data_IF_052419180982
#
_entry.id   IF_052419180982
#
_cell.length_a   1.000
_cell.length_b   1.000
_cell.length_c   1.000
_cell.angle_alpha   90.00
_cell.angle_beta   90.00
_cell.angle_gamma   90.00
#
_symmetry.space_group_name_H-M   'P 1'
#
loop_
_entity.id
_entity.type
_entity.pdbx_description
1 polymer ?
#
# COMPACT_ATOMS: atom_id res chain seq x y z
N UNK A 1 1.47 0.98 -39.64
CA UNK A 1 1.07 -0.15 -39.32
C UNK A 1 1.65 0.06 -37.85
N UNK A 2 1.32 -1.05 -37.63
CA UNK A 2 1.36 -1.09 -36.29
C UNK A 2 2.87 -1.48 -35.65
N UNK A 3 3.21 -0.42 -34.50
CA UNK A 3 4.79 -0.12 -33.95
C UNK A 3 4.77 -1.61 -33.09
N UNK A 4 5.87 -2.87 -32.99
CA UNK A 4 5.97 -3.74 -32.79
C UNK A 4 6.62 -3.49 -31.15
N UNK A 5 6.77 -4.11 -30.20
CA UNK A 5 6.86 -4.40 -28.79
C UNK A 5 8.62 -4.35 -29.04
N UNK A 6 9.11 -5.21 -30.16
CA UNK A 6 10.78 -5.00 -30.18
C UNK A 6 11.19 -3.84 -30.59
N UNK A 7 10.82 -2.66 -31.34
CA UNK A 7 10.99 -1.70 -31.88
C UNK A 7 10.78 -0.25 -30.88
N UNK A 8 9.83 -0.72 -30.39
CA UNK A 8 9.84 0.22 -29.28
C UNK A 8 10.47 -0.15 -28.57
N UNK A 9 11.24 -0.93 -27.67
CA UNK A 9 12.47 -1.30 -26.53
C UNK A 9 13.87 -1.38 -27.60
N UNK A 10 13.85 -1.39 -28.95
CA UNK A 10 15.19 -0.63 -29.16
C UNK A 10 15.28 0.76 -29.12
N UNK A 11 14.10 1.52 -29.43
CA UNK A 11 13.65 2.74 -29.21
C UNK A 11 14.27 3.39 -27.86
N UNK A 12 14.01 2.77 -27.14
CA UNK A 12 14.10 3.18 -25.11
C UNK A 12 15.49 2.86 -24.75
N UNK A 13 16.02 1.71 -25.48
CA UNK A 13 17.56 1.43 -25.25
C UNK A 13 18.64 2.74 -26.13
N UNK A 14 18.21 2.97 -26.73
CA UNK A 14 18.50 4.27 -27.65
C UNK A 14 18.29 5.64 -27.12
N UNK A 15 17.72 5.63 -26.44
CA UNK A 15 17.19 7.25 -25.91
C UNK A 15 16.05 7.95 -27.00
N UNK A 16 15.68 7.17 -27.88
CA UNK A 16 14.89 7.41 -29.37
C UNK A 16 13.71 7.74 -28.80
N UNK A 17 12.73 6.85 -27.79
CA UNK A 17 11.21 6.61 -27.70
C UNK A 17 10.83 8.18 -27.29
N UNK A 18 9.78 8.36 -28.19
CA UNK A 18 8.81 8.98 -27.56
C UNK A 18 7.91 9.10 -27.26
N UNK A 19 8.21 9.42 -25.69
CA UNK A 19 7.45 9.45 -24.63
C UNK A 19 6.83 10.05 -24.44
N UNK A 20 5.20 9.96 -24.08
CA UNK A 20 3.82 10.91 -23.23
C UNK A 20 3.33 10.68 -22.43
N UNK A 21 2.55 11.47 -21.47
CA UNK A 21 1.96 11.31 -20.73
C UNK A 21 -0.15 11.45 -21.40
N UNK A 22 -0.52 10.85 -20.26
CA UNK A 22 -2.13 10.23 -20.79
C UNK A 22 -2.54 11.53 -20.74
N UNK A 23 -2.52 13.09 -20.18
CA UNK A 23 -3.06 14.27 -20.54
C UNK A 23 -2.27 14.88 -21.61
N UNK A 24 -1.06 14.91 -21.92
CA UNK A 24 -0.38 15.47 -23.57
C UNK A 24 -1.22 14.71 -24.44
N UNK A 25 -1.38 13.50 -24.77
CA UNK A 25 -1.80 12.55 -25.83
C UNK A 25 -3.24 13.07 -25.54
N UNK A 26 -3.78 13.44 -25.10
CA UNK A 26 -4.92 13.57 -26.00
C UNK A 26 -4.84 15.32 -26.54
N UNK A 27 -4.57 16.38 -26.24
CA UNK A 27 -4.06 17.49 -26.90
C UNK A 27 -3.33 16.67 -28.45
N UNK A 28 -2.62 16.13 -28.28
CA UNK A 28 -2.17 15.65 -29.59
C UNK A 28 -3.25 15.13 -30.33
N UNK A 29 -3.62 14.77 -29.97
CA UNK A 29 -4.92 13.44 -30.45
C UNK A 29 -5.45 14.94 -31.26
N UNK A 30 -5.85 15.29 -30.62
CA UNK A 30 -6.89 16.63 -31.38
C UNK A 30 -6.66 17.26 -32.01
N UNK A 31 -5.02 17.56 -32.20
CA UNK A 31 -4.16 18.65 -33.18
C UNK A 31 -4.23 18.24 -34.41
N UNK A 32 -3.22 16.29 -34.59
CA UNK A 32 -3.24 15.62 -35.35
C UNK A 32 -3.77 14.73 -35.70
N UNK A 33 -4.75 14.39 -34.72
CA UNK A 33 -5.10 13.10 -35.26
C UNK A 33 -4.52 11.45 -35.13
N UNK A 34 -5.62 10.54 -34.71
CA UNK A 34 -4.59 9.55 -33.63
C UNK A 34 -4.01 8.34 -34.39
N UNK A 35 -4.11 8.77 -35.84
CA UNK A 35 -3.49 7.65 -37.03
C UNK A 35 -1.49 8.66 -37.31
N UNK A 36 -1.52 9.73 -36.63
CA UNK A 36 -0.20 10.09 -36.80
C UNK A 36 0.49 10.43 -35.13
N UNK A 37 -0.63 10.46 -34.54
CA UNK A 37 -0.21 10.32 -33.15
C UNK A 37 0.62 8.68 -32.83
N UNK A 38 -0.17 7.92 -33.26
CA UNK A 38 0.19 6.56 -33.28
C UNK A 38 1.32 5.75 -33.65
N UNK A 39 1.69 6.78 -35.06
CA UNK A 39 3.11 6.86 -35.98
C UNK A 39 4.06 6.85 -34.90
N UNK A 40 3.88 8.05 -34.13
CA UNK A 40 4.90 9.13 -33.67
C UNK A 40 5.22 9.34 -31.86
N UNK A 41 4.13 8.76 -31.17
CA UNK A 41 4.46 8.20 -29.96
C UNK A 41 4.79 6.60 -29.76
N UNK A 42 5.97 6.41 -28.91
CA UNK A 42 5.85 5.21 -28.84
C UNK A 42 5.52 4.60 -27.20
N UNK A 43 5.58 5.63 -26.15
CA UNK A 43 5.17 5.12 -25.11
C UNK A 43 3.86 5.99 -24.81
N UNK A 44 3.19 5.51 -24.25
CA UNK A 44 2.32 6.42 -23.27
C UNK A 44 2.43 6.17 -21.62
N UNK A 45 2.74 7.19 -20.79
CA UNK A 45 2.80 6.86 -19.50
C UNK A 45 1.38 7.44 -18.67
N UNK A 46 0.67 6.30 -18.28
CA UNK A 46 -0.44 6.67 -17.49
C UNK A 46 -0.25 6.22 -15.93
N UNK A 47 -0.90 7.60 -15.12
CA UNK A 47 -0.58 7.46 -13.84
C UNK A 47 -2.07 7.89 -12.55
N UNK A 48 -2.55 6.38 -12.06
CA UNK A 48 -3.19 6.31 -11.41
C UNK A 48 -2.81 6.58 -9.78
N UNK A 49 -3.41 7.71 -9.06
CA UNK A 49 -3.51 7.08 -7.63
C UNK A 49 -5.13 6.54 -6.96
N UNK A 50 -4.84 5.85 -6.44
CA UNK A 50 -5.77 4.71 -5.89
C UNK A 50 -5.31 3.60 -4.84
N UNK A 51 -6.38 3.16 -3.65
CA UNK A 51 -5.75 2.60 -2.83
C UNK A 51 -5.46 1.04 -3.33
N UNK A 52 -4.80 0.45 -3.30
CA UNK A 52 -4.38 -0.78 -3.55
C UNK A 52 -4.31 -1.82 -2.86
N UNK A 53 -4.76 -2.57 -3.37
CA UNK A 53 -4.93 -4.06 -2.09
C UNK A 53 -3.48 -4.58 -1.85
N UNK A 54 -3.09 -5.21 -0.63
CA UNK A 54 -1.96 -5.50 -0.68
C UNK A 54 -0.91 -5.05 -0.10
N UNK A 55 -1.06 -3.24 0.07
CA UNK A 55 -0.31 -2.45 0.03
C UNK A 55 -0.22 -2.67 1.84
N UNK A 56 0.97 -2.48 2.00
CA UNK A 56 1.41 -2.27 4.01
C UNK A 56 2.47 -1.76 4.29
N UNK A 57 3.39 -1.79 5.04
CA UNK A 57 4.53 -1.45 5.99
C UNK A 57 4.99 -2.81 6.96
N UNK A 58 6.36 -3.22 6.75
CA UNK A 58 7.13 -3.85 7.56
C UNK A 58 7.58 -2.49 8.61
N UNK A 59 7.72 -2.93 10.08
CA UNK A 59 7.96 -2.18 11.02
C UNK A 59 8.83 -2.61 12.07
N UNK A 60 10.85 -2.60 12.25
CA UNK A 60 10.96 -3.12 13.15
C UNK A 60 10.96 -2.17 14.75
N UNK A 61 10.30 -2.27 15.29
CA UNK A 61 9.91 -1.39 16.63
C UNK A 61 11.11 -1.28 17.54
N UNK A 62 12.12 -2.28 17.60
CA UNK A 62 12.90 -2.08 18.89
C UNK A 62 13.17 -2.63 19.78
N UNK A 63 13.37 -2.98 20.81
CA UNK A 63 12.76 -3.28 21.81
C UNK A 63 12.86 -2.68 22.82
N UNK A 64 11.67 -3.24 24.00
CA UNK A 64 11.80 -2.15 25.38
C UNK A 64 13.00 -2.95 26.10
N UNK A 65 12.89 -2.48 27.66
CA UNK A 65 13.65 -2.80 29.00
C UNK A 65 12.71 -3.29 29.43
N UNK A 66 12.58 -4.54 29.82
CA UNK A 66 12.78 -5.89 29.58
C UNK A 66 12.88 -6.24 28.17
N UNK A 67 13.34 -7.09 27.64
CA UNK A 67 13.20 -7.41 25.87
C UNK A 67 11.66 -7.84 25.88
N UNK A 68 10.88 -7.63 25.03
CA UNK A 68 9.82 -9.01 24.59
C UNK A 68 10.42 -9.84 23.21
N UNK A 69 9.46 -10.73 23.12
CA UNK A 69 9.24 -11.37 21.84
C UNK A 69 7.73 -11.33 21.25
N UNK A 70 7.42 -10.32 20.41
CA UNK A 70 5.84 -9.95 20.18
C UNK A 70 5.45 -11.13 19.98
N UNK A 71 4.50 -11.43 20.21
CA UNK A 71 3.06 -12.71 19.50
C UNK A 71 1.74 -12.19 19.12
N UNK A 72 1.64 -10.77 19.58
CA UNK A 72 0.31 -10.27 19.18
C UNK A 72 0.87 -8.76 19.01
N UNK A 73 0.11 -8.05 18.02
CA UNK A 73 0.67 -6.27 18.27
C UNK A 73 -0.47 -6.08 17.57
N UNK A 74 -1.01 -4.24 18.21
CA UNK A 74 -2.02 -3.68 17.56
C UNK A 74 -1.02 -1.59 17.66
N UNK A 75 -1.58 -1.09 16.53
CA UNK A 75 -1.19 0.14 16.76
C UNK A 75 -2.47 0.93 16.19
N UNK A 76 -2.89 1.59 17.62
CA UNK A 76 -4.24 2.52 17.22
C UNK A 76 -5.13 1.29 17.34
N UNK A 77 -5.22 0.42 18.16
CA UNK A 77 -5.68 -0.56 18.34
C UNK A 77 -6.51 -1.57 16.98
N UNK A 78 -5.62 -1.34 15.88
CA UNK A 78 -5.42 -1.86 14.28
C UNK A 78 -4.46 -3.11 14.87
N UNK A 79 -4.89 -4.46 14.58
CA UNK A 79 -4.01 -5.37 14.27
C UNK A 79 -2.79 -5.25 13.54
N UNK A 80 -1.63 -5.78 13.63
CA UNK A 80 -0.53 -6.10 13.18
C UNK A 80 -0.24 -7.28 13.28
N UNK A 81 0.38 -7.84 11.95
CA UNK A 81 1.35 -9.42 11.90
C UNK A 81 2.14 -9.76 12.41
N UNK A 82 2.25 -10.14 13.19
CA UNK A 82 3.74 -10.97 13.99
C UNK A 82 3.92 -11.79 13.70
N UNK A 83 5.18 -12.53 14.25
CA UNK A 83 5.92 -13.63 14.01
C UNK A 83 6.98 -13.67 12.46
N UNK A 84 7.55 -12.48 12.48
CA UNK A 84 8.45 -11.94 11.45
C UNK A 84 9.78 -12.75 12.16
N UNK A 85 9.72 -11.88 13.60
CA UNK A 85 10.92 -12.07 14.29
C UNK A 85 10.59 -11.43 15.70
N UNK A 86 11.37 -10.81 16.82
CA UNK A 86 11.50 -10.60 17.89
C UNK A 86 10.29 -9.37 17.96
N UNK A 87 10.51 -8.27 17.21
CA UNK A 87 9.93 -6.82 17.22
C UNK A 87 9.75 -6.72 16.00
N UNK A 88 9.32 -7.20 15.20
CA UNK A 88 9.49 -7.20 13.54
C UNK A 88 7.56 -7.20 13.48
N UNK A 89 7.06 -6.30 12.71
CA UNK A 89 5.51 -6.61 12.75
C UNK A 89 5.62 -5.81 11.30
N UNK A 90 4.13 -6.54 10.55
CA UNK A 90 3.55 -6.10 9.52
C UNK A 90 2.08 -5.14 9.91
N UNK A 91 2.19 -4.15 8.79
CA UNK A 91 0.27 -3.73 9.02
C UNK A 91 -0.34 -3.38 7.95
N UNK A 92 -1.12 -3.98 7.74
CA UNK A 92 -1.45 -4.19 6.25
C UNK A 92 -2.76 -3.07 6.14
N UNK A 93 -2.43 -1.82 5.08
CA UNK A 93 -3.23 -0.78 4.75
C UNK A 93 -5.14 -1.24 4.80
N UNK A 94 -5.31 -2.28 4.76
CA UNK A 94 -6.75 -2.63 4.64
C UNK A 94 -7.01 -3.60 5.82
N UNK A 95 -6.67 -3.41 6.58
CA UNK A 95 -6.77 -3.78 8.17
C UNK A 95 -7.70 -3.01 9.24
N UNK A 96 -8.67 -3.74 9.55
CA UNK A 96 -9.52 -2.99 10.74
C UNK A 96 -9.46 -2.58 11.75
N UNK A 97 -9.53 -1.87 12.64
CA UNK A 97 -9.61 -1.58 14.04
C UNK A 97 -10.19 -2.86 14.95
N UNK A 98 -9.30 -3.42 15.57
CA UNK A 98 -10.13 -4.32 16.40
C UNK A 98 -11.85 -3.87 17.01
N UNK A 99 -12.65 -4.81 16.95
CA UNK A 99 -13.93 -5.15 16.93
C UNK A 99 -14.91 -3.67 16.59
N UNK A 100 -14.09 -3.18 15.33
CA UNK A 100 -14.84 -2.15 14.26
C UNK A 100 -16.18 -3.07 13.74
N UNK A 101 -17.36 -2.22 14.28
CA UNK A 101 -18.78 -2.82 13.68
C UNK A 101 -18.77 -3.29 12.06
N UNK A 102 -17.86 -3.19 10.96
CA UNK A 102 -17.68 -3.14 9.80
C UNK A 102 -19.11 -3.04 9.21
N UNK A 103 -19.40 -4.30 8.62
CA UNK A 103 -20.85 -3.72 8.00
C UNK A 103 -21.97 -4.52 8.63
N UNK A 104 -21.65 -4.72 9.82
CA UNK A 104 -23.05 -4.62 10.97
C UNK A 104 -24.12 -4.14 10.67
N UNK A 105 -24.21 -2.87 10.39
CA UNK A 105 -25.26 -1.97 9.88
C UNK A 105 -24.91 -0.92 8.49
N UNK A 106 -25.15 -1.96 7.15
CA UNK A 106 -24.77 -1.27 5.86
C UNK A 106 -25.56 0.01 5.34
N UNK A 107 -24.19 0.65 4.55
CA UNK A 107 -22.95 0.63 4.86
C UNK A 107 -22.45 0.84 6.06
N UNK A 108 -21.01 0.11 6.11
CA UNK A 108 -20.25 0.54 7.54
C UNK A 108 -19.16 1.75 7.15
N UNK A 109 -18.89 2.59 8.43
CA UNK A 109 -18.10 3.96 8.26
C UNK A 109 -17.05 3.79 7.83
N UNK A 110 -16.44 2.72 8.34
CA UNK A 110 -14.68 2.34 8.49
C UNK A 110 -13.84 3.64 8.23
N UNK A 111 -14.02 4.33 9.82
CA UNK A 111 -13.45 5.14 10.35
C UNK A 111 -12.13 5.65 10.13
N UNK A 112 -11.25 4.47 10.32
CA UNK A 112 -10.40 4.11 11.08
C UNK A 112 -9.32 2.71 10.35
N UNK A 113 -8.06 2.64 10.33
CA UNK A 113 -7.78 1.51 9.92
C UNK A 113 -6.22 1.35 9.69
N UNK A 114 -5.43 0.45 9.36
CA UNK A 114 -4.23 -0.39 9.25
C UNK A 114 -3.37 1.14 7.74
N UNK A 115 -4.07 1.61 6.79
CA UNK A 115 -3.80 2.86 5.91
C UNK A 115 -3.67 4.32 6.71
N UNK A 116 -4.52 4.59 7.52
CA UNK A 116 -4.37 5.63 8.41
C UNK A 116 -3.87 5.41 9.53
N UNK A 117 -3.12 4.08 9.88
CA UNK A 117 -1.83 3.82 10.82
C UNK A 117 -0.88 4.60 10.17
N UNK A 118 -0.57 4.01 8.70
CA UNK A 118 0.57 4.39 8.15
C UNK A 118 0.55 5.46 7.89
N UNK A 119 -0.77 6.25 7.62
CA UNK A 119 -0.77 7.79 7.28
C UNK A 119 0.22 8.91 8.74
N UNK A 120 -0.61 8.34 9.75
CA UNK A 120 -0.50 9.17 10.89
C UNK A 120 1.34 8.93 11.36
N UNK A 121 1.95 7.71 11.02
CA UNK A 121 2.97 7.72 11.12
C UNK A 121 4.32 8.36 10.21
N UNK A 122 3.95 8.30 8.91
CA UNK A 122 4.17 8.94 7.86
C UNK A 122 4.20 10.92 7.92
N UNK A 123 2.82 10.75 8.68
CA UNK A 123 2.57 12.27 9.17
C UNK A 123 3.68 12.95 10.41
N UNK A 124 4.36 11.84 10.97
CA UNK A 124 5.00 12.10 12.66
C UNK A 124 3.99 12.39 13.65
N UNK A 125 2.78 11.82 13.51
CA UNK A 125 1.82 11.31 14.62
C UNK A 125 2.00 10.28 15.48
N UNK A 126 1.63 10.38 17.14
CA UNK A 126 2.06 9.50 18.10
C UNK A 126 0.57 8.24 17.41
N UNK A 127 1.21 6.94 17.63
CA UNK A 127 0.75 6.27 17.69
C UNK A 127 0.47 4.76 18.80
N UNK A 128 -0.48 5.02 19.36
CA UNK A 128 -0.38 3.91 20.60
C UNK A 128 0.04 2.14 20.11
N UNK A 129 0.95 1.58 20.43
CA UNK A 129 1.07 0.30 20.49
C UNK A 129 1.07 -0.23 21.89
N UNK A 130 0.42 -1.65 21.48
CA UNK A 130 -0.07 -2.54 22.39
C UNK A 130 0.46 -4.21 22.16
N UNK A 131 1.50 -4.37 23.14
CA UNK A 131 1.86 -5.80 22.54
C UNK A 131 1.93 -6.84 23.59
N UNK A 132 1.65 -8.22 22.80
CA UNK A 132 1.54 -9.77 24.59
C UNK A 132 2.32 -10.61 23.68
N UNK A 133 3.42 -11.10 24.78
CA UNK A 133 4.48 -12.17 24.33
C UNK A 133 3.80 -13.31 25.47
N UNK A 134 4.01 -14.06 25.08
CA UNK A 134 4.08 -15.28 26.47
C UNK A 134 5.56 -15.44 27.14
N UNK A 135 6.55 -14.68 26.77
CA UNK A 135 7.35 -14.04 27.36
C UNK A 135 8.43 -15.87 27.49
N UNK A 136 9.64 -15.08 27.82
CA UNK A 136 10.53 -16.50 27.75
C UNK A 136 12.21 -16.04 28.60
N UNK A 137 12.69 -16.75 28.80
CA UNK A 137 13.80 -16.68 29.50
C UNK A 137 15.15 -15.27 29.04
N UNK A 138 15.12 -15.44 27.55
CA UNK A 138 15.72 -14.45 26.91
C UNK A 138 14.83 -13.16 26.80
N UNK A 139 13.94 -13.34 26.28
CA UNK A 139 12.41 -12.21 26.06
C UNK A 139 11.65 -12.28 26.88
N UNK A 140 11.57 -11.62 28.73
CA UNK A 140 10.97 -11.82 29.72
C UNK A 140 9.41 -10.91 29.58
N UNK A 141 9.42 -9.82 29.11
CA UNK A 141 8.31 -8.88 29.15
C UNK A 141 7.46 -9.64 28.36
N UNK A 142 6.19 -9.35 28.74
CA UNK A 142 4.57 -10.41 28.29
C UNK A 142 3.72 -9.21 27.86
N UNK A 143 4.38 -8.05 28.54
CA UNK A 143 2.89 -6.85 27.64
C UNK A 143 3.65 -5.48 27.63
N UNK A 144 3.90 -4.92 26.25
CA UNK A 144 4.51 -3.48 26.21
C UNK A 144 3.29 -2.50 25.09
N UNK A 145 2.90 -1.64 26.36
CA UNK A 145 2.19 -0.68 25.81
C UNK A 145 2.86 0.38 26.06
N UNK A 146 2.95 1.30 24.84
CA UNK A 146 3.67 2.94 24.47
C UNK A 146 2.86 3.66 23.38
N UNK A 147 3.39 4.75 23.68
CA UNK A 147 2.91 5.56 22.17
C UNK A 147 4.61 5.88 21.42
N UNK A 148 4.19 5.79 19.92
CA UNK A 148 5.52 5.91 19.40
C UNK A 148 5.05 7.05 18.27
N UNK A 149 6.18 7.23 17.85
CA UNK A 149 6.21 7.88 16.35
C UNK A 149 7.35 7.34 15.24
N UNK A 150 7.38 7.56 13.72
CA UNK A 150 8.12 6.92 13.10
C UNK A 150 9.29 7.21 12.96
N UNK A 151 9.97 8.20 13.67
CA UNK A 151 11.28 8.52 14.15
C UNK A 151 11.62 7.74 15.47
N UNK A 152 11.24 6.86 16.09
CA UNK A 152 11.32 5.96 17.15
C UNK A 152 11.87 4.97 16.80
N UNK A 153 11.06 4.66 15.94
CA UNK A 153 10.92 3.13 15.50
C UNK A 153 13.01 2.97 14.80
N UNK A 154 12.81 1.70 14.74
CA UNK A 154 14.27 1.44 14.32
C UNK A 154 14.75 1.41 12.41
N UNK A 155 13.28 0.90 12.42
CA UNK A 155 13.37 0.59 10.32
C UNK A 155 11.98 0.50 10.67
N UNK A 156 11.48 1.38 9.32
CA UNK A 156 10.62 0.75 8.81
C UNK A 156 10.74 0.97 6.78
N UNK A 157 9.45 0.34 6.40
CA UNK A 157 9.28 0.22 4.89
C UNK A 157 7.78 0.02 4.21
N UNK A 158 7.51 0.55 3.82
CA UNK A 158 6.33 0.32 2.49
C UNK A 158 6.40 -1.03 1.75
N UNK A 159 5.85 -1.65 2.07
CA UNK A 159 5.91 -3.40 1.35
C UNK A 159 4.46 -3.70 0.83
N UNK A 160 4.52 -3.65 -0.81
CA UNK A 160 3.43 -4.43 -1.46
C UNK A 160 3.85 -5.71 -2.20
N UNK A 161 3.67 -6.71 -1.88
CA UNK A 161 3.97 -8.46 -2.29
C UNK A 161 3.64 -8.15 -3.77
N UNK A 162 2.93 -7.68 -3.81
CA UNK A 162 1.70 -7.81 -5.79
C UNK A 162 1.79 -6.40 -6.53
N UNK A 163 2.72 -5.31 -6.36
CA UNK A 163 3.11 -4.50 -7.23
C UNK A 163 3.37 -5.09 -9.30
N UNK A 164 3.68 -6.15 -9.26
CA UNK A 164 4.16 -6.30 -10.56
C UNK A 164 3.31 -7.58 -11.54
N UNK A 165 2.43 -7.09 -12.28
CA UNK A 165 1.87 -8.07 -13.45
C UNK A 165 2.00 -7.74 -14.49
N UNK A 166 2.47 -8.98 -15.55
CA UNK A 166 2.03 -8.95 -16.68
C UNK A 166 0.79 -9.07 -17.36
N UNK A 167 -0.37 -9.71 -16.76
CA UNK A 167 -1.50 -9.42 -16.95
C UNK A 167 -2.42 -9.46 -15.48
N UNK A 168 -3.38 -8.37 -15.51
CA UNK A 168 -4.16 -8.09 -14.09
C UNK A 168 -5.40 -8.24 -14.70
N UNK A 169 -6.55 -8.95 -14.00
CA UNK A 169 -7.52 -8.92 -14.68
C UNK A 169 -8.37 -7.95 -13.62
N UNK A 170 -9.31 -6.72 -14.66
CA UNK A 170 -10.04 -5.89 -14.05
C UNK A 170 -11.36 -5.93 -13.80
N UNK A 171 -12.26 -5.80 -12.39
CA UNK A 171 -13.43 -6.26 -12.43
C UNK A 171 -13.94 -4.62 -12.76
N UNK A 172 -15.28 -4.80 -13.73
CA UNK A 172 -16.19 -3.13 -13.89
C UNK A 172 -17.43 -3.99 -13.73
N UNK A 173 -18.01 -3.00 -12.87
CA UNK A 173 -19.57 -2.61 -12.70
C UNK A 173 -20.15 -2.06 -13.98
N UNK A 174 -20.87 -3.29 -14.27
CA UNK A 174 -21.65 -2.87 -15.28
C UNK A 174 -23.05 -2.23 -15.38
N UNK A 175 -23.55 -2.17 -14.04
CA UNK A 175 -24.98 -1.63 -13.77
C UNK A 175 -25.04 0.08 -13.16
N UNK A 176 -26.11 1.00 -13.05
CA UNK A 176 -26.36 2.02 -12.66
C UNK A 176 -26.08 1.79 -10.79
N UNK A 177 -25.95 0.67 -10.63
CA UNK A 177 -26.33 0.57 -9.15
C UNK A 177 -24.63 0.78 -8.48
N UNK A 178 -24.13 1.85 -7.56
CA UNK A 178 -23.34 1.81 -6.47
C UNK A 178 -22.76 0.90 -5.84
N UNK A 179 -21.69 -0.30 -6.40
CA UNK A 179 -21.43 -1.32 -5.42
C UNK A 179 -20.26 -1.13 -4.34
N UNK A 180 -20.44 -1.33 -3.43
CA UNK A 180 -19.19 -0.85 -2.28
C UNK A 180 -18.30 -1.83 -1.96
N UNK A 181 -17.11 -1.54 -2.38
CA UNK A 181 -15.90 -3.09 -2.04
C UNK A 181 -15.18 -2.41 -0.54
N UNK A 182 -14.49 -3.90 -0.41
CA UNK A 182 -13.37 -3.51 0.62
C UNK A 182 -12.71 -2.43 0.31
N UNK A 183 -12.44 -1.71 -0.66
CA UNK A 183 -11.30 -0.85 -1.06
C UNK A 183 -11.78 0.53 -1.09
N UNK A 184 -13.76 0.67 -0.94
CA UNK A 184 -13.78 2.11 -1.22
C UNK A 184 -15.34 1.36 -2.51
#
# INVERSE_FOLDING_TARGET
>A
MSKTITEINEKIRKGEAVVVTAEEIIDLVEEKGTREVAESVDVITTGTFGPMCSSGAFINLGHPKPRIKIQRAWLNDVPAYCGIAAVDIYIGATEMVEHDPLNEVFPGEFRYGGGHVIEDLVAGRKVRLRAESYGTDCYPNRLWETELTLAEVKEAWLYNPRNAYQNYNVAVNLSDRVIYTYMG
#
